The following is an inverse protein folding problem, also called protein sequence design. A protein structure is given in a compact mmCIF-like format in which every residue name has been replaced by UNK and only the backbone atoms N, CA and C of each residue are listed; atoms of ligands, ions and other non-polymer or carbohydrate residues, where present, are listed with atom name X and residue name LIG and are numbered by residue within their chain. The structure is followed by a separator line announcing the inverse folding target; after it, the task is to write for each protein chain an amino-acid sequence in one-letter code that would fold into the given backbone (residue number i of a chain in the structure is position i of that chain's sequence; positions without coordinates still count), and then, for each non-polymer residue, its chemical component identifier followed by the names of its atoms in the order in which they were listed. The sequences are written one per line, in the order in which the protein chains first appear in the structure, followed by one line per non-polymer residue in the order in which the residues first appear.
data_IF_765075929259
#
_entry.id   IF_765075929259
#
_cell.length_a   1.000
_cell.length_b   1.000
_cell.length_c   1.000
_cell.angle_alpha   90.00
_cell.angle_beta   90.00
_cell.angle_gamma   90.00
#
_symmetry.space_group_name_H-M   'P 1'
#
loop_
_entity.id
_entity.type
_entity.pdbx_description
1 polymer ?
#
# COMPACT_ATOMS: atom_id res chain seq x y z
N UNK A 1 -11.13 50.64 20.30
CA UNK A 1 -10.05 49.76 21.04
C UNK A 1 -10.73 48.73 21.79
N UNK A 2 -11.25 47.55 21.56
CA UNK A 2 -12.26 46.91 21.85
C UNK A 2 -11.51 45.06 21.52
N UNK A 3 -10.70 44.40 22.33
CA UNK A 3 -10.59 42.85 22.14
C UNK A 3 -11.76 42.08 22.24
N UNK A 4 -12.40 41.85 20.89
CA UNK A 4 -13.06 40.53 21.42
C UNK A 4 -12.21 38.86 20.89
N UNK A 5 -12.21 38.74 22.37
CA UNK A 5 -12.09 37.09 22.77
C UNK A 5 -12.98 36.26 22.38
N UNK A 6 -12.56 35.71 21.26
CA UNK A 6 -13.67 34.17 21.27
C UNK A 6 -12.98 33.63 21.53
N UNK A 7 -13.40 32.49 22.70
CA UNK A 7 -13.37 31.28 23.40
C UNK A 7 -13.97 30.77 22.90
N UNK A 8 -13.47 29.35 22.05
CA UNK A 8 -13.38 28.50 21.21
C UNK A 8 -13.46 27.48 22.40
N UNK A 9 -14.58 26.80 23.02
CA UNK A 9 -14.72 25.89 23.48
C UNK A 9 -14.77 24.31 22.74
N UNK A 10 -13.00 23.57 22.65
CA UNK A 10 -12.84 22.45 22.57
C UNK A 10 -13.38 21.90 23.25
N UNK A 11 -14.81 21.16 22.73
CA UNK A 11 -15.09 20.23 23.15
C UNK A 11 -14.51 18.81 22.40
N UNK A 12 -13.87 18.54 23.27
CA UNK A 12 -12.81 16.73 23.47
C UNK A 12 -13.26 15.85 23.32
N UNK A 13 -14.61 15.51 21.64
CA UNK A 13 -15.20 14.20 21.58
C UNK A 13 -14.10 13.51 21.75
N UNK A 14 -13.71 12.48 22.53
CA UNK A 14 -12.83 10.81 22.44
C UNK A 14 -13.39 10.65 21.22
N UNK A 15 -13.23 10.70 20.13
CA UNK A 15 -12.78 9.73 18.82
C UNK A 15 -12.06 8.55 19.32
N UNK A 16 -13.16 7.22 20.08
CA UNK A 16 -12.33 6.31 20.00
C UNK A 16 -11.68 6.05 18.73
N UNK A 17 -10.61 5.89 17.94
CA UNK A 17 -9.92 5.46 16.92
C UNK A 17 -10.03 4.27 16.42
N UNK A 18 -11.53 4.50 15.48
CA UNK A 18 -11.72 3.09 14.64
C UNK A 18 -10.36 2.78 13.86
N UNK A 19 -9.08 1.78 14.40
CA UNK A 19 -8.32 1.89 14.04
C UNK A 19 -8.57 0.94 11.86
N UNK A 20 -8.52 1.94 11.20
CA UNK A 20 -8.48 1.33 9.83
C UNK A 20 -7.39 -0.22 9.61
N UNK A 21 -8.33 -1.30 9.77
CA UNK A 21 -7.59 -2.50 9.82
C UNK A 21 -6.67 -2.21 8.27
N UNK A 22 -5.89 -2.43 8.39
CA UNK A 22 -4.53 -2.29 7.54
C UNK A 22 -4.39 -3.43 6.94
N UNK A 23 -4.51 -3.45 5.44
CA UNK A 23 -3.95 -5.34 5.32
C UNK A 23 -3.03 -5.55 5.54
N UNK A 24 -3.19 -7.35 5.92
CA UNK A 24 -2.34 -7.69 6.98
C UNK A 24 -0.93 -7.86 6.30
N UNK A 25 0.40 -8.22 7.19
CA UNK A 25 1.62 -8.55 6.56
C UNK A 25 2.17 -9.99 7.06
N UNK A 26 2.26 -10.60 5.99
CA UNK A 26 2.77 -11.79 5.85
C UNK A 26 4.17 -12.33 5.67
N UNK A 27 5.34 -12.40 6.81
CA UNK A 27 6.81 -13.00 6.38
C UNK A 27 7.15 -14.17 6.43
N UNK A 28 7.59 -15.36 5.26
CA UNK A 28 8.10 -16.48 4.94
C UNK A 28 8.60 -16.83 6.34
N UNK A 29 8.57 -17.56 6.78
CA UNK A 29 8.79 -18.14 8.16
C UNK A 29 10.20 -18.77 7.69
N UNK A 30 11.13 -19.14 8.80
CA UNK A 30 12.38 -19.42 8.89
C UNK A 30 12.73 -20.21 9.99
N UNK A 31 13.07 -21.32 9.81
CA UNK A 31 12.95 -22.42 9.07
C UNK A 31 11.53 -22.50 8.56
N UNK A 32 11.55 -22.91 7.43
CA UNK A 32 10.00 -23.52 6.69
C UNK A 32 9.66 -24.86 7.66
N UNK A 33 8.19 -24.45 7.94
CA UNK A 33 8.08 -25.64 8.52
C UNK A 33 8.26 -26.95 7.46
N UNK A 34 8.25 -28.01 8.23
CA UNK A 34 8.39 -29.30 7.23
C UNK A 34 6.75 -30.06 6.91
N UNK A 35 5.86 -29.63 7.96
CA UNK A 35 4.70 -30.00 7.72
C UNK A 35 3.64 -29.70 6.27
N UNK A 36 4.20 -28.51 5.77
CA UNK A 36 3.36 -27.35 5.41
C UNK A 36 4.19 -27.31 3.50
N UNK A 37 3.54 -27.07 2.77
CA UNK A 37 3.59 -26.68 1.18
C UNK A 37 4.57 -25.39 1.26
N UNK A 38 5.52 -25.31 1.13
CA UNK A 38 6.42 -23.83 1.23
C UNK A 38 7.32 -23.91 0.75
N UNK A 39 7.03 -22.90 -0.72
CA UNK A 39 8.20 -22.35 -1.47
C UNK A 39 8.42 -24.34 -2.85
N UNK A 40 7.22 -25.10 -3.00
CA UNK A 40 7.29 -25.99 -3.78
C UNK A 40 6.67 -25.86 -5.24
N UNK A 41 7.53 -26.37 -5.60
CA UNK A 41 7.35 -26.46 -7.19
C UNK A 41 6.43 -27.63 -7.49
N UNK A 42 5.06 -27.40 -8.26
CA UNK A 42 4.41 -28.51 -8.23
C UNK A 42 3.00 -27.73 -9.65
N UNK A 43 2.22 -29.44 -9.23
CA UNK A 43 0.54 -28.88 -10.76
C UNK A 43 -0.16 -29.48 -9.72
N UNK A 44 -1.34 -29.19 -9.88
CA UNK A 44 -2.78 -29.42 -9.21
C UNK A 44 -3.13 -30.12 -10.53
N UNK A 45 -3.80 -31.41 -9.82
CA UNK A 45 -4.81 -32.44 -11.14
C UNK A 45 -6.32 -31.64 -11.08
N UNK A 46 -6.49 -30.67 -9.93
CA UNK A 46 -7.82 -30.77 -10.05
C UNK A 46 -7.85 -29.04 -9.39
N UNK A 47 -8.48 -27.93 -10.35
CA UNK A 47 -8.46 -26.58 -10.36
C UNK A 47 -9.54 -26.22 -9.05
N UNK A 48 -10.18 -27.00 -8.29
CA UNK A 48 -11.13 -26.91 -7.44
C UNK A 48 -10.43 -25.56 -6.65
N UNK A 49 -11.41 -25.15 -5.52
CA UNK A 49 -10.57 -24.22 -4.35
C UNK A 49 -10.15 -22.68 -4.97
N UNK A 50 -10.29 -22.86 -6.07
CA UNK A 50 -9.99 -21.52 -6.65
C UNK A 50 -10.78 -19.80 -6.81
N UNK A 51 -9.94 -19.19 -5.53
CA UNK A 51 -10.95 -17.77 -5.12
C UNK A 51 -10.25 -16.71 -5.82
N UNK A 52 -11.70 -16.03 -6.85
CA UNK A 52 -11.45 -14.86 -7.81
C UNK A 52 -10.26 -15.18 -8.67
N UNK A 53 -10.11 -14.51 -9.45
CA UNK A 53 -9.64 -13.81 -10.67
C UNK A 53 -7.88 -13.55 -10.25
N UNK A 54 -6.62 -14.39 -10.92
CA UNK A 54 -5.42 -13.90 -10.85
C UNK A 54 -4.91 -12.18 -10.63
N UNK A 55 -4.11 -12.40 -9.40
CA UNK A 55 -4.10 -10.80 -9.29
C UNK A 55 -2.22 -10.71 -9.80
N UNK A 56 -2.08 -9.36 -9.59
CA UNK A 56 -0.28 -9.49 -9.88
C UNK A 56 0.42 -8.86 -8.36
N UNK A 57 0.81 -9.33 -7.77
CA UNK A 57 1.65 -9.55 -6.67
C UNK A 57 3.18 -9.79 -6.92
N UNK A 58 4.24 -8.52 -6.42
CA UNK A 58 5.31 -8.58 -6.49
C UNK A 58 6.36 -9.24 -6.26
N UNK A 59 6.03 -9.90 -4.97
CA UNK A 59 6.36 -11.09 -4.19
C UNK A 59 5.41 -12.00 -3.79
N UNK A 60 5.91 -13.71 -3.21
CA UNK A 60 5.22 -14.43 -2.50
C UNK A 60 4.59 -13.70 -0.94
N UNK A 61 5.54 -13.03 -0.56
CA UNK A 61 4.71 -12.09 0.63
C UNK A 61 3.89 -11.26 0.45
N UNK A 62 3.79 -10.51 -0.82
CA UNK A 62 2.73 -10.07 -1.19
C UNK A 62 0.99 -10.46 -1.89
N UNK A 63 1.62 -11.88 -2.05
CA UNK A 63 0.57 -12.90 -2.42
C UNK A 63 -0.19 -13.43 -1.21
N UNK A 64 0.67 -13.42 0.03
CA UNK A 64 0.36 -14.05 1.47
C UNK A 64 -0.88 -12.78 2.08
N UNK A 65 0.11 -11.32 1.79
CA UNK A 65 -0.84 -10.40 2.15
C UNK A 65 -2.42 -10.60 1.90
N UNK A 66 -2.30 -10.95 0.23
CA UNK A 66 -3.45 -10.64 -0.42
C UNK A 66 -4.48 -12.48 0.18
N UNK A 67 -3.98 -13.13 0.45
CA UNK A 67 -5.05 -14.47 1.01
C UNK A 67 -4.96 -14.09 2.10
N UNK A 68 -4.36 -13.57 2.90
CA UNK A 68 -4.87 -13.23 4.35
C UNK A 68 -6.01 -12.73 4.52
N UNK A 69 -6.21 -11.14 3.57
CA UNK A 69 -6.91 -10.34 3.54
C UNK A 69 -8.58 -11.28 2.63
N UNK A 70 -8.15 -12.40 2.05
CA UNK A 70 -9.35 -12.54 1.08
C UNK A 70 -9.68 -13.67 2.04
N UNK A 71 -11.31 -13.79 1.91
CA UNK A 71 -11.92 -14.72 2.99
C UNK A 71 -12.13 -16.10 2.12
N UNK A 72 -11.79 -17.02 3.39
CA UNK A 72 -11.46 -18.22 3.32
C UNK A 72 -9.71 -19.10 2.62
N UNK A 73 -9.04 -17.73 2.03
CA UNK A 73 -7.83 -18.47 1.67
C UNK A 73 -7.25 -19.30 2.55
N UNK A 74 -6.75 -20.18 2.08
CA UNK A 74 -5.61 -20.93 2.99
C UNK A 74 -4.23 -21.03 2.54
N UNK A 75 -4.29 -21.34 0.64
CA UNK A 75 -2.93 -21.58 0.25
C UNK A 75 -2.96 -20.77 -1.23
N UNK A 76 -2.02 -20.66 -2.08
CA UNK A 76 -1.79 -19.65 -3.01
C UNK A 76 -0.50 -20.39 -3.97
N UNK A 77 -0.93 -20.34 -5.02
CA UNK A 77 0.31 -19.99 -6.42
C UNK A 77 0.81 -18.68 -6.56
N UNK A 78 1.92 -18.88 -6.58
CA UNK A 78 2.92 -17.48 -6.97
C UNK A 78 3.69 -18.11 -8.05
N UNK A 79 3.85 -17.22 -9.42
CA UNK A 79 4.58 -17.15 -10.18
C UNK A 79 4.81 -15.52 -11.24
N UNK A 80 5.77 -15.51 -11.07
CA UNK A 80 6.45 -14.05 -11.94
C UNK A 80 5.17 -13.15 -11.84
N UNK A 81 5.19 -12.62 -10.65
CA UNK A 81 4.06 -11.88 -9.82
C UNK A 81 2.97 -12.37 -10.54
N UNK A 82 2.27 -13.49 -10.60
CA UNK A 82 1.07 -13.56 -10.57
C UNK A 82 0.61 -14.23 -9.22
N UNK A 83 -0.12 -13.73 -8.90
CA UNK A 83 -0.92 -14.52 -7.45
C UNK A 83 -2.35 -15.17 -7.64
N UNK A 84 -2.66 -16.71 -7.42
CA UNK A 84 -3.78 -17.07 -7.38
C UNK A 84 -3.72 -17.84 -5.99
N UNK A 85 -5.06 -17.07 -5.37
CA UNK A 85 -5.62 -17.90 -4.12
C UNK A 85 -6.50 -19.33 -4.35
N UNK A 86 -6.25 -19.66 -3.18
CA UNK A 86 -6.91 -21.24 -2.99
C UNK A 86 -7.78 -21.29 -1.38
N UNK A 87 -8.68 -22.30 -1.58
CA UNK A 87 -9.39 -22.53 -0.30
C UNK A 87 -9.23 -23.89 -0.51
N UNK A 88 -8.61 -24.59 0.80
CA UNK A 88 -8.30 -26.02 1.03
C UNK A 88 -6.93 -25.97 1.27
N UNK A 89 -6.34 -27.42 1.47
CA UNK A 89 -5.18 -28.22 1.14
C UNK A 89 -4.76 -28.96 0.07
N UNK A 90 -3.75 -28.79 -0.18
CA UNK A 90 -3.10 -29.32 -1.36
C UNK A 90 -3.06 -30.17 -2.04
N UNK A 91 -2.91 -30.95 -0.79
CA UNK A 91 -3.31 -32.65 -0.80
C UNK A 91 -4.87 -32.97 -1.07
N UNK A 92 -5.73 -32.43 -1.43
CA UNK A 92 -7.07 -32.29 -2.17
C UNK A 92 -6.95 -32.27 -2.97
N UNK A 93 -5.95 -31.31 -3.83
CA UNK A 93 -6.01 -30.68 -4.86
C UNK A 93 -5.36 -31.84 -6.28
N UNK A 94 -4.75 -32.67 -5.74
CA UNK A 94 -4.07 -33.73 -6.40
C UNK A 94 -2.97 -33.40 -6.56
N UNK A 95 -2.51 -32.78 -5.33
CA UNK A 95 -0.90 -32.11 -5.95
C UNK A 95 0.27 -32.98 -6.26
N UNK A 96 0.74 -32.96 -7.07
CA UNK A 96 2.20 -33.50 -7.09
C UNK A 96 3.26 -32.63 -7.33
N UNK A 97 4.41 -33.19 -6.81
CA UNK A 97 5.69 -32.09 -6.96
C UNK A 97 6.36 -32.70 -8.13
N UNK A 98 6.39 -31.38 -8.99
CA UNK A 98 7.36 -31.45 -10.03
C UNK A 98 7.91 -30.34 -10.61
N UNK A 99 9.05 -30.53 -11.47
CA UNK A 99 9.72 -29.34 -11.58
C UNK A 99 8.53 -28.37 -12.34
N UNK A 100 8.54 -27.61 -12.25
CA UNK A 100 7.43 -26.48 -13.06
C UNK A 100 7.90 -24.95 -12.63
N UNK A 101 7.31 -24.33 -13.35
CA UNK A 101 7.12 -22.56 -13.03
C UNK A 101 6.35 -22.28 -12.16
N UNK A 102 5.20 -23.00 -11.98
CA UNK A 102 3.95 -22.34 -10.47
C UNK A 102 4.89 -22.99 -9.45
N UNK A 103 4.80 -22.23 -8.12
CA UNK A 103 4.94 -22.11 -6.98
C UNK A 103 4.29 -22.31 -6.06
N UNK A 104 3.83 -23.30 -5.06
CA UNK A 104 2.82 -22.78 -4.19
C UNK A 104 3.40 -23.20 -2.54
N UNK A 105 2.12 -22.19 -1.75
CA UNK A 105 2.62 -21.86 -0.51
C UNK A 105 0.89 -22.50 0.42
N UNK A 106 1.27 -22.66 1.37
CA UNK A 106 0.22 -22.79 2.58
C UNK A 106 0.41 -21.45 3.22
N UNK A 107 -0.34 -20.71 4.03
CA UNK A 107 -0.45 -19.96 4.97
C UNK A 107 0.22 -19.94 6.10
N UNK A 108 0.05 -21.15 6.35
CA UNK A 108 0.82 -21.71 7.61
C UNK A 108 2.54 -21.40 7.47
N UNK A 109 3.00 -21.48 6.08
CA UNK A 109 4.50 -21.33 5.69
C UNK A 109 4.90 -19.62 5.74
N UNK A 110 3.77 -18.65 6.55
CA UNK A 110 3.81 -17.05 6.75
C UNK A 110 3.08 -16.98 7.95
N UNK A 111 4.14 -15.87 8.70
CA UNK A 111 3.79 -15.23 10.13
C UNK A 111 3.02 -14.23 9.35
N UNK A 112 1.74 -14.13 9.43
CA UNK A 112 0.65 -12.77 9.09
C UNK A 112 0.19 -11.73 10.44
N UNK A 113 0.83 -10.52 10.49
CA UNK A 113 0.10 -9.77 11.76
C UNK A 113 -0.14 -8.54 11.11
N UNK A 114 -1.25 -7.23 12.06
CA UNK A 114 -1.04 -6.28 11.60
C UNK A 114 -0.02 -5.70 12.70
N UNK A 115 0.68 -6.05 13.61
CA UNK A 115 2.07 -5.89 14.70
C UNK A 115 2.67 -5.36 13.81
N UNK A 116 3.24 -4.02 14.10
CA UNK A 116 4.47 -3.61 12.70
C UNK A 116 3.81 -2.52 11.64
N UNK A 117 2.32 -2.60 11.50
CA UNK A 117 2.08 -1.64 10.31
C UNK A 117 2.09 -0.37 11.26
N UNK A 118 2.72 0.78 10.63
CA UNK A 118 2.21 2.12 11.04
C UNK A 118 1.03 2.68 10.36
N UNK A 119 1.30 2.22 9.11
CA UNK A 119 -0.22 3.60 7.93
C UNK A 119 -0.46 2.33 7.18
N UNK A 120 -1.79 1.89 7.32
CA UNK A 120 -2.52 0.91 6.63
C UNK A 120 -4.07 1.37 6.22
N UNK A 121 -3.99 1.59 5.37
CA UNK A 121 -5.24 2.85 4.40
C UNK A 121 -5.81 1.76 2.85
N UNK A 122 -6.79 1.45 2.90
CA UNK A 122 -7.73 1.01 1.74
C UNK A 122 -9.14 1.91 1.12
N UNK A 123 -8.72 2.83 2.07
CA UNK A 123 -10.22 3.99 1.68
C UNK A 123 -11.40 3.14 1.56
N UNK A 124 -12.21 1.71 2.26
CA UNK A 124 -13.03 1.49 1.42
C UNK A 124 -14.44 2.11 2.43
N UNK A 125 -13.69 2.56 3.55
CA UNK A 125 -14.64 3.41 4.09
C UNK A 125 -15.42 4.33 3.57
N UNK A 126 -14.57 4.92 2.32
CA UNK A 126 -15.15 6.28 1.64
C UNK A 126 -14.65 6.70 2.34
N UNK A 127 -13.91 7.40 2.52
CA UNK A 127 -13.33 8.76 3.80
C UNK A 127 -12.17 8.28 3.60
N UNK A 128 -11.24 9.93 3.20
CA UNK A 128 -9.24 9.89 3.05
C UNK A 128 -9.37 10.18 4.43
N UNK A 129 -10.33 10.14 5.83
CA UNK A 129 -9.45 10.07 7.11
C UNK A 129 -8.54 11.18 7.42
N UNK A 130 -7.58 11.16 7.79
CA UNK A 130 -6.30 12.11 8.34
C UNK A 130 -5.45 12.34 7.47
N UNK A 131 -6.16 12.20 6.07
CA UNK A 131 -5.05 13.04 4.62
C UNK A 131 -5.60 14.87 4.57
N UNK A 132 -4.74 15.18 4.54
CA UNK A 132 -4.45 16.74 4.10
C UNK A 132 -3.89 17.28 2.96
N UNK A 133 -4.13 18.23 2.34
CA UNK A 133 -3.44 18.93 1.32
C UNK A 133 -3.27 19.78 1.58
N UNK A 134 -1.66 20.21 1.12
CA UNK A 134 -0.99 21.47 1.18
C UNK A 134 -0.42 21.84 -0.38
N UNK A 135 -0.60 23.33 -0.45
CA UNK A 135 -0.04 23.43 -2.19
C UNK A 135 0.33 25.11 -1.68
N UNK A 136 1.54 25.32 -2.61
CA UNK A 136 1.75 26.52 -3.04
C UNK A 136 1.09 27.85 -3.83
N UNK A 137 -0.46 26.97 -4.10
CA UNK A 137 -1.34 27.87 -4.73
C UNK A 137 -2.66 27.12 -4.49
N UNK A 138 -3.23 28.13 -3.79
CA UNK A 138 -4.46 27.62 -3.53
C UNK A 138 -5.35 26.76 -4.43
N UNK A 139 -5.75 25.78 -4.60
CA UNK A 139 -6.51 24.88 -5.14
C UNK A 139 -5.89 24.09 -6.26
N UNK A 140 -4.57 23.77 -6.00
CA UNK A 140 -3.84 23.46 -6.94
C UNK A 140 -3.80 21.91 -6.73
N UNK A 141 -4.08 21.33 -6.13
CA UNK A 141 -4.52 19.57 -5.48
C UNK A 141 -5.87 19.77 -4.91
N UNK A 142 -6.87 18.72 -5.21
CA UNK A 142 -8.05 18.44 -4.20
C UNK A 142 -8.48 16.71 -4.15
N UNK A 143 -8.46 16.46 -3.08
CA UNK A 143 -8.63 15.28 -2.46
C UNK A 143 -9.96 14.60 -2.50
N UNK A 144 -10.70 13.23 -2.92
CA UNK A 144 -11.27 12.77 -2.43
C UNK A 144 -11.61 11.05 -2.96
N UNK A 145 -12.60 10.55 -2.17
CA UNK A 145 -12.68 9.04 -2.47
C UNK A 145 -14.01 8.37 -3.40
N UNK A 146 -13.97 8.96 -4.42
CA UNK A 146 -14.83 8.53 -5.63
C UNK A 146 -15.12 7.99 -6.70
N UNK A 147 -13.41 7.28 -6.61
CA UNK A 147 -12.63 6.45 -7.71
C UNK A 147 -13.14 4.89 -7.32
N UNK A 148 -13.03 4.21 -8.28
CA UNK A 148 -13.17 2.76 -7.95
C UNK A 148 -11.60 2.20 -7.13
N UNK A 149 -11.60 1.73 -6.34
CA UNK A 149 -10.11 1.60 -6.16
C UNK A 149 -9.33 0.24 -7.03
N UNK A 150 -8.26 -0.13 -6.62
CA UNK A 150 -6.89 -1.61 -7.11
C UNK A 150 -8.06 -2.84 -6.78
N UNK A 151 -8.00 -3.32 -7.70
CA UNK A 151 -8.44 -5.03 -7.50
C UNK A 151 -9.93 -5.48 -6.64
N UNK A 152 -10.27 -4.31 -7.67
CA UNK A 152 -12.18 -4.31 -7.58
C UNK A 152 -12.51 -3.78 -6.44
N UNK A 153 -11.76 -2.99 -5.14
CA UNK A 153 -11.97 -2.05 -4.33
C UNK A 153 -13.37 -1.06 -4.68
N UNK A 154 -14.01 -0.39 -3.60
CA UNK A 154 -14.83 0.05 -3.72
C UNK A 154 -14.58 2.02 -4.46
N UNK A 155 -13.15 1.74 -3.62
CA UNK A 155 -13.09 2.89 -3.34
C UNK A 155 -11.83 3.36 -3.32
N UNK A 156 -11.01 4.47 -3.61
CA UNK A 156 -9.34 4.98 -3.70
C UNK A 156 -9.16 6.26 -3.46
N UNK A 157 -8.03 6.76 -2.92
CA UNK A 157 -8.11 8.49 -2.81
C UNK A 157 -7.93 8.69 -4.25
N UNK A 158 -7.94 9.79 -4.58
CA UNK A 158 -8.00 10.44 -5.63
C UNK A 158 -7.89 11.64 -5.57
N UNK A 159 -6.49 12.20 -5.91
CA UNK A 159 -6.29 13.53 -5.94
C UNK A 159 -5.87 14.15 -7.67
N UNK A 160 -7.17 15.29 -7.24
CA UNK A 160 -7.34 15.90 -9.03
C UNK A 160 -6.28 17.44 -9.05
N UNK A 161 -5.17 17.44 -10.22
CA UNK A 161 -4.79 18.54 -10.49
C UNK A 161 -5.98 19.53 -10.56
N UNK A 162 -5.98 21.10 -10.00
CA UNK A 162 -6.81 21.64 -10.08
C UNK A 162 -5.98 22.77 -11.01
N UNK A 163 -4.83 23.09 -11.35
CA UNK A 163 -4.29 23.98 -11.39
C UNK A 163 -2.86 23.44 -13.07
N UNK A 164 -2.52 24.45 -13.60
CA UNK A 164 -2.20 23.76 -14.90
C UNK A 164 -0.25 24.10 -14.20
N UNK A 165 -0.09 24.69 -13.21
CA UNK A 165 1.36 24.37 -12.44
C UNK A 165 0.81 25.11 -10.80
N UNK A 166 1.86 24.32 -10.52
CA UNK A 166 2.00 24.79 -8.88
C UNK A 166 2.59 23.31 -8.00
N UNK A 167 2.81 23.13 -6.87
CA UNK A 167 3.53 21.81 -6.09
C UNK A 167 2.57 21.47 -4.68
N UNK A 168 2.31 20.19 -4.44
CA UNK A 168 1.34 19.91 -4.02
C UNK A 168 1.95 19.11 -2.80
N UNK A 169 1.40 18.36 -1.51
CA UNK A 169 1.92 17.59 -0.58
C UNK A 169 0.45 16.73 -0.08
N UNK A 170 0.12 15.84 -0.19
CA UNK A 170 -0.80 15.13 0.48
C UNK A 170 -0.08 14.51 1.68
N UNK A 171 -0.66 14.97 3.08
CA UNK A 171 -0.16 14.42 3.64
C UNK A 171 -0.63 13.64 5.01
N UNK A 172 -0.08 12.32 5.71
CA UNK A 172 -1.18 11.61 6.33
C UNK A 172 -0.61 12.47 8.07
N UNK A 173 -1.95 13.27 8.40
CA UNK A 173 -1.22 13.71 9.71
C UNK A 173 -1.17 13.25 11.10
N UNK A 174 -2.04 12.07 11.04
CA UNK A 174 -1.16 11.10 12.78
C UNK A 174 0.12 10.97 11.91
N UNK A 175 0.72 10.85 13.62
CA UNK A 175 2.48 11.05 13.66
C UNK A 175 2.64 9.48 13.61
N UNK A 176 3.18 8.82 12.74
CA UNK A 176 3.96 7.52 12.71
C UNK A 176 5.27 7.33 13.71
N UNK A 177 5.35 6.21 14.42
CA UNK A 177 6.16 6.45 15.42
C UNK A 177 7.07 4.98 14.83
N UNK A 178 8.34 5.53 14.39
CA UNK A 178 9.70 4.98 13.82
C UNK A 178 10.52 4.12 14.76
N UNK A 179 11.06 2.87 14.62
CA UNK A 179 12.15 2.73 15.94
C UNK A 179 13.58 2.67 14.93
N UNK A 180 14.36 3.19 16.19
CA UNK A 180 15.90 3.14 15.38
C UNK A 180 16.67 1.60 15.03
N UNK A 181 16.91 1.62 13.90
CA UNK A 181 17.76 0.27 13.11
C UNK A 181 16.28 -0.58 12.69
N UNK A 182 15.14 -0.56 12.27
CA UNK A 182 14.47 -1.24 12.07
C UNK A 182 14.10 -0.64 10.48
N UNK A 183 14.38 -1.58 9.39
CA UNK A 183 13.53 -1.19 8.21
C UNK A 183 12.25 -1.56 8.57
N UNK A 184 11.89 -0.54 6.99
CA UNK A 184 10.32 -0.61 6.72
C UNK A 184 9.67 -0.71 5.20
N UNK A 185 8.88 -1.05 5.23
CA UNK A 185 8.47 -1.15 3.75
C UNK A 185 7.21 -0.26 3.62
N UNK A 186 7.62 0.75 2.23
CA UNK A 186 6.58 1.78 2.44
C UNK A 186 5.84 0.80 0.79
N UNK A 187 4.30 0.63 0.46
CA UNK A 187 3.95 0.48 -0.70
C UNK A 187 2.44 1.19 -1.00
N UNK A 188 1.91 0.93 -2.33
CA UNK A 188 0.83 1.57 -2.19
C UNK A 188 0.03 0.84 -3.50
N UNK A 189 -1.21 0.56 -4.00
CA UNK A 189 -1.57 0.94 -5.80
C UNK A 189 -1.79 2.43 -5.77
N UNK A 190 -1.29 1.96 -7.46
CA UNK A 190 -1.25 3.45 -7.87
C UNK A 190 -1.59 3.92 -9.59
N UNK A 191 -2.65 4.37 -10.22
CA UNK A 191 -2.58 4.76 -11.53
C UNK A 191 -3.19 6.24 -11.73
N UNK A 192 -3.09 6.41 -12.78
CA UNK A 192 -3.38 7.93 -13.42
C UNK A 192 -4.60 8.14 -14.67
N UNK A 193 -5.46 8.90 -14.66
CA UNK A 193 -5.96 8.72 -15.64
C UNK A 193 -5.99 9.40 -17.48
N UNK A 194 -4.82 9.48 -17.02
CA UNK A 194 -4.10 10.09 -18.80
C UNK A 194 -3.17 8.99 -19.29
N UNK A 195 -3.34 7.41 -20.13
CA UNK A 195 -3.66 6.73 -20.42
C UNK A 195 -2.89 6.88 -21.77
N UNK A 196 -1.55 6.54 -22.10
CA UNK A 196 -0.85 6.61 -23.60
C UNK A 196 -0.29 8.35 -23.87
N UNK A 197 -0.65 9.25 -23.03
CA UNK A 197 -0.74 10.93 -23.57
C UNK A 197 0.49 11.15 -22.91
N UNK A 198 1.18 11.00 -22.20
CA UNK A 198 2.36 11.13 -21.76
C UNK A 198 3.31 10.41 -21.04
N UNK A 199 4.61 10.68 -21.45
CA UNK A 199 5.48 10.02 -20.63
C UNK A 199 5.31 11.01 -19.17
N UNK A 200 5.06 10.20 -18.45
CA UNK A 200 4.79 11.06 -16.76
C UNK A 200 6.57 11.25 -16.73
N UNK A 201 7.29 12.46 -16.13
CA UNK A 201 8.21 12.32 -15.51
C UNK A 201 8.73 11.76 -13.73
N UNK A 202 9.11 10.90 -13.30
CA UNK A 202 9.00 10.31 -12.04
C UNK A 202 9.52 11.43 -11.17
N UNK A 203 9.79 12.41 -11.34
CA UNK A 203 9.79 14.03 -10.37
C UNK A 203 8.30 14.55 -10.37
N UNK A 204 7.18 14.07 -11.17
CA UNK A 204 6.09 14.43 -10.57
C UNK A 204 4.99 14.19 -9.26
N UNK A 205 5.83 12.72 -9.17
CA UNK A 205 5.73 12.17 -8.00
C UNK A 205 6.92 12.09 -6.71
N UNK A 206 6.39 12.03 -5.80
CA UNK A 206 7.72 12.25 -4.37
C UNK A 206 6.80 11.54 -3.74
N UNK A 207 7.66 10.70 -2.74
CA UNK A 207 7.15 10.10 -1.45
C UNK A 207 8.20 10.23 -1.19
N UNK A 208 7.79 10.80 1.11
CA UNK A 208 9.04 11.28 1.66
C UNK A 208 8.44 10.60 3.09
N UNK A 209 9.26 10.03 3.92
CA UNK A 209 8.99 9.76 5.39
C UNK A 209 9.98 10.63 6.11
N UNK A 210 9.86 11.44 6.81
CA UNK A 210 10.39 12.40 7.37
C UNK A 210 10.24 12.90 8.97
N UNK A 211 11.62 13.21 9.71
CA UNK A 211 11.71 13.52 10.66
C UNK A 211 12.28 14.77 11.11
N UNK A 212 11.88 15.83 11.94
CA UNK A 212 12.82 16.46 12.26
C UNK A 212 13.24 17.77 10.77
N UNK A 213 12.24 17.42 9.84
CA UNK A 213 12.83 18.27 8.82
C UNK A 213 13.61 17.55 8.02
N UNK A 214 13.90 16.45 8.14
CA UNK A 214 15.01 15.48 7.56
C UNK A 214 14.48 14.23 6.95
N UNK A 215 14.91 14.13 5.68
CA UNK A 215 14.47 12.90 4.97
C UNK A 215 14.94 11.89 5.43
N UNK A 216 14.23 10.47 6.30
CA UNK A 216 14.44 9.45 6.24
C UNK A 216 14.18 8.58 4.82
N UNK A 217 13.45 8.64 3.97
CA UNK A 217 13.04 8.68 2.43
C UNK A 217 12.36 9.73 2.47
N UNK A 218 13.05 9.56 0.83
CA UNK A 218 12.79 10.40 -0.30
C UNK A 218 12.94 9.89 -1.68
N UNK A 219 12.11 9.53 -2.39
CA UNK A 219 12.08 8.22 -3.88
C UNK A 219 11.08 8.86 -4.31
N UNK A 220 10.67 8.13 -5.40
CA UNK A 220 10.05 8.18 -6.53
C UNK A 220 9.63 6.88 -6.85
N UNK A 221 8.22 6.76 -7.93
CA UNK A 221 8.28 5.02 -8.06
C UNK A 221 8.92 5.74 -9.53
N UNK A 222 10.04 4.36 -10.03
CA UNK A 222 10.40 4.00 -10.80
C UNK A 222 9.57 4.18 -12.44
N UNK A 223 10.34 4.26 -13.98
CA UNK A 223 9.10 4.09 -14.76
C UNK A 223 7.85 4.88 -14.88
N UNK A 224 7.59 5.89 -14.95
CA UNK A 224 6.89 7.01 -14.35
C UNK A 224 5.90 6.39 -15.90
N UNK A 225 6.50 6.33 -16.73
CA UNK A 225 5.86 5.72 -18.32
C UNK A 225 4.79 5.00 -17.90
N UNK A 226 4.82 4.11 -16.96
CA UNK A 226 4.14 2.61 -16.78
C UNK A 226 3.16 3.37 -15.68
N UNK A 227 3.40 4.00 -15.46
CA UNK A 227 1.93 4.85 -14.73
C UNK A 227 0.52 4.96 -14.87
N UNK A 228 0.67 4.96 -16.81
CA UNK A 228 -0.83 5.35 -17.45
C UNK A 228 -1.00 4.41 -17.49
N UNK A 229 -0.86 3.14 -17.37
CA UNK A 229 -1.52 2.07 -18.00
C UNK A 229 -2.30 0.91 -16.84
N UNK A 230 -3.29 1.40 -16.28
CA UNK A 230 -3.46 0.76 -15.11
C UNK A 230 -2.88 0.71 -13.90
N UNK A 231 -3.71 0.02 -13.15
CA UNK A 231 -3.06 0.00 -11.40
C UNK A 231 -1.33 -0.82 -11.35
N UNK A 232 -0.83 -0.57 -10.77
CA UNK A 232 0.37 -0.82 -10.82
C UNK A 232 0.72 -0.33 -9.44
N UNK A 233 1.60 -1.27 -8.54
CA UNK A 233 2.25 -1.36 -7.64
C UNK A 233 3.44 -1.07 -7.40
N UNK A 234 3.56 -0.26 -6.21
CA UNK A 234 5.06 -0.10 -5.96
C UNK A 234 5.02 0.10 -4.33
N UNK A 235 6.43 -0.91 -4.32
CA UNK A 235 7.22 -0.67 -3.22
C UNK A 235 8.70 0.11 -3.22
N UNK A 236 8.77 0.54 -1.42
CA UNK A 236 10.45 1.11 -1.35
C UNK A 236 10.32 0.57 -0.24
N UNK A 237 12.00 0.30 0.27
CA UNK A 237 12.47 0.25 1.53
C UNK A 237 12.98 1.09 2.09
N UNK A 238 13.39 1.13 3.73
CA UNK A 238 14.39 2.00 3.74
C UNK A 238 14.25 1.65 5.52
N UNK A 239 15.66 2.19 5.99
CA UNK A 239 16.03 1.62 7.46
C UNK A 239 16.20 2.87 7.89
N UNK A 240 15.66 2.68 9.32
CA UNK A 240 15.49 4.24 10.34
C UNK A 240 16.83 4.69 11.14
N UNK A 241 17.47 5.64 10.37
CA UNK A 241 18.78 5.81 11.62
C UNK A 241 18.14 6.14 12.45
N UNK A 242 19.22 6.16 14.14
CA UNK A 242 19.35 6.70 15.16
C UNK A 242 18.64 7.55 15.32
N UNK A 243 19.66 8.57 14.81
CA UNK A 243 18.99 10.26 15.29
C UNK A 243 17.68 10.84 14.32
N UNK A 244 17.00 9.72 13.57
CA UNK A 244 15.75 10.11 13.21
C UNK A 244 14.50 9.27 13.36
N UNK A 245 14.69 8.61 14.45
CA UNK A 245 13.79 7.84 14.98
C UNK A 245 12.95 8.21 15.93
N UNK A 246 11.74 7.46 16.58
CA UNK A 246 10.44 8.60 17.09
C UNK A 246 9.46 8.83 15.75
N UNK A 247 8.40 10.17 16.36
CA UNK A 247 7.50 10.71 15.47
C UNK A 247 7.95 11.16 14.08
N UNK A 248 7.70 10.63 13.16
CA UNK A 248 7.96 11.20 11.87
C UNK A 248 6.42 11.06 11.06
N UNK A 249 6.55 11.70 9.82
CA UNK A 249 5.56 12.54 8.89
C UNK A 249 5.63 11.45 7.64
N UNK A 250 4.61 11.28 7.20
CA UNK A 250 4.70 10.83 5.71
C UNK A 250 3.77 11.62 5.18
N UNK A 251 4.17 11.43 3.65
CA UNK A 251 3.79 12.56 2.78
C UNK A 251 3.84 12.15 0.95
N UNK A 252 2.92 12.45 -0.09
CA UNK A 252 2.91 12.67 -1.05
C UNK A 252 3.45 14.01 -1.59
N UNK A 253 4.07 13.88 -2.23
CA UNK A 253 4.40 15.25 -3.32
C UNK A 253 4.40 15.18 -4.20
N UNK A 254 3.64 16.02 -5.04
CA UNK A 254 3.05 16.71 -6.48
C UNK A 254 3.46 17.78 -6.87
N UNK A 255 3.53 17.20 -8.26
CA UNK A 255 4.10 18.59 -9.27
C UNK A 255 2.57 18.83 -10.38
N UNK A 256 2.13 19.78 -10.75
CA UNK A 256 1.29 19.46 -11.30
C UNK A 256 2.04 19.53 -13.17
N UNK A 257 1.40 18.49 -14.03
CA UNK A 257 1.63 17.94 -14.83
C UNK A 257 1.58 19.19 -16.16
N UNK A 258 0.45 20.00 -15.56
CA UNK A 258 -0.04 21.36 -16.73
C UNK A 258 -1.35 20.22 -17.70
N UNK A 259 -1.44 19.41 -17.57
CA UNK A 259 -2.48 18.35 -18.15
C UNK A 259 -3.60 18.08 -17.46
N UNK A 260 -4.38 18.78 -16.18
CA UNK A 260 -4.67 18.66 -15.26
C UNK A 260 -5.09 16.74 -15.45
N UNK A 261 -4.02 16.39 -14.77
CA UNK A 261 -3.92 14.46 -14.21
C UNK A 261 -4.58 14.19 -13.47
N UNK A 262 -5.38 13.18 -12.86
CA UNK A 262 -5.96 12.49 -11.76
C UNK A 262 -5.21 11.25 -11.84
N UNK A 263 -4.56 11.48 -10.34
CA UNK A 263 -4.17 10.39 -9.11
C UNK A 263 -4.69 9.26 -8.47
N UNK A 264 -4.60 8.17 -8.43
CA UNK A 264 -5.38 7.48 -7.48
C UNK A 264 -4.32 6.57 -7.00
N UNK A 265 -4.72 6.67 -5.78
CA UNK A 265 -4.10 5.56 -5.23
C UNK A 265 -4.80 5.00 -3.78
N UNK A 266 -4.46 3.56 -3.70
CA UNK A 266 -5.12 2.60 -2.90
C UNK A 266 -3.69 2.17 -2.20
N UNK A 267 -4.37 0.93 -1.27
CA UNK A 267 -3.67 -0.06 -0.10
C UNK A 267 -2.31 0.74 0.22
N UNK A 268 -2.45 1.86 0.49
CA UNK A 268 -1.30 2.31 1.32
C UNK A 268 -0.98 1.70 2.54
N UNK A 269 0.51 1.64 2.39
CA UNK A 269 1.04 0.64 3.75
C UNK A 269 2.46 1.37 4.00
N UNK A 270 2.69 1.92 5.50
CA UNK A 270 3.78 1.78 6.22
C UNK A 270 4.45 0.96 7.13
N UNK A 271 5.12 0.01 7.36
CA UNK A 271 5.29 -1.39 8.20
C UNK A 271 6.51 -2.23 8.66
N UNK A 272 7.05 -2.37 9.33
CA UNK A 272 7.97 -3.01 9.73
C UNK A 272 8.68 -4.27 9.09
N UNK A 273 9.65 -4.55 8.35
CA UNK A 273 9.82 -5.48 8.21
C UNK A 273 11.19 -6.19 8.74
N UNK A 274 11.61 -5.70 9.48
CA UNK A 274 12.88 -6.36 10.52
C UNK A 274 12.06 -7.38 11.13
N UNK A 275 12.78 -8.60 11.66
CA UNK A 275 13.26 -9.45 12.47
C UNK A 275 12.80 -9.58 14.18
#
# INVERSE_FOLDING_TARGET
MSLFKVIATVAALGLAGVEAGGAPFCSELFPRPDAYTCNVEGFISKPAGILGEPVFKATAEGCADHCADTDKCTSFLFHEGTCQPYQGSFSTFGFTEHKTYSVWYEMECFRCSDAGVVIGVDFEEGSYGSWSVYGSTKDAFTIDTKAKGFDGSATALRIVEGTKDGTGRIQWEKEISLKTGVTYALGFAMKNNKRDQLPLSAELLTLTVANNHQNILHTSPEHAIELSDGWTEYHSTFKVPADLAGGAVFSIGLKSTGKLVEWYFDDIYIKNISE
#
